data_IF_539764527635
#
_entry.id   IF_539764527635
#
_cell.length_a   1.000
_cell.length_b   1.000
_cell.length_c   1.000
_cell.angle_alpha   90.00
_cell.angle_beta   90.00
_cell.angle_gamma   90.00
#
_symmetry.space_group_name_H-M   'P 1'
#
loop_
_entity.id
_entity.type
_entity.pdbx_description
1 polymer ?
#
# COMPACT_ATOMS: atom_id res chain seq x y z
N UNK A 1 -10.58 8.12 16.17
CA UNK A 1 -12.63 8.10 14.60
C UNK A 1 -12.65 6.74 14.94
N UNK A 2 -13.69 6.27 15.10
CA UNK A 2 -14.00 4.77 14.53
C UNK A 2 -13.71 4.41 13.25
N UNK A 3 -13.14 3.20 13.11
CA UNK A 3 -12.75 3.18 11.55
C UNK A 3 -13.85 3.23 10.44
N UNK A 4 -13.57 3.77 9.79
CA UNK A 4 -14.78 3.92 8.67
C UNK A 4 -15.27 2.39 7.92
N UNK A 5 -16.36 2.01 8.22
CA UNK A 5 -16.65 0.57 7.90
C UNK A 5 -16.47 -0.18 6.62
N UNK A 6 -15.45 -0.18 6.03
CA UNK A 6 -14.64 -0.99 5.17
C UNK A 6 -15.42 -1.94 5.17
N UNK A 7 -16.27 -2.98 4.47
CA UNK A 7 -16.70 -4.30 4.37
C UNK A 7 -16.52 -4.99 2.65
N UNK A 8 -17.23 -5.91 2.73
CA UNK A 8 -17.57 -6.03 1.53
C UNK A 8 -19.43 -6.89 1.94
N UNK A 9 -20.83 -6.80 0.87
CA UNK A 9 -21.21 -7.38 0.98
C UNK A 9 -21.69 -8.46 -0.14
N UNK A 10 -22.22 -9.30 0.44
CA UNK A 10 -22.52 -10.48 -0.65
C UNK A 10 -23.99 -10.67 -0.31
N UNK A 11 -24.48 -10.47 -1.80
CA UNK A 11 -25.83 -10.57 -2.45
C UNK A 11 -26.59 -11.96 -3.32
N UNK A 12 -27.17 -12.35 -2.92
CA UNK A 12 -27.54 -14.11 -3.65
C UNK A 12 -29.01 -13.37 -4.22
N UNK A 13 -29.74 -12.87 -5.40
CA UNK A 13 -30.87 -13.24 -5.69
C UNK A 13 -31.23 -13.93 -5.98
N UNK A 14 -32.11 -14.57 -5.69
CA UNK A 14 -32.98 -16.00 -5.48
C UNK A 14 -34.09 -16.24 -6.31
N UNK A 15 -35.33 -15.69 -6.12
CA UNK A 15 -36.29 -15.76 -6.66
C UNK A 15 -37.20 -14.02 -6.70
N UNK A 16 -37.96 -13.97 -7.59
CA UNK A 16 -39.06 -13.15 -8.07
C UNK A 16 -40.50 -13.43 -8.17
N UNK A 17 -41.61 -12.85 -7.29
CA UNK A 17 -43.05 -13.53 -7.58
C UNK A 17 -44.01 -12.33 -7.60
N UNK A 18 -44.79 -12.93 -8.70
CA UNK A 18 -45.88 -11.68 -8.64
C UNK A 18 -45.35 -10.45 -9.65
N UNK A 19 -44.81 -10.65 -10.15
CA UNK A 19 -43.95 -9.95 -10.69
C UNK A 19 -45.26 -8.97 -12.04
N UNK A 20 -44.55 -7.70 -12.94
CA UNK A 20 -45.21 -7.08 -13.68
C UNK A 20 -45.36 -7.86 -15.18
N UNK A 21 -46.63 -8.30 -16.22
CA UNK A 21 -46.65 -8.74 -16.73
C UNK A 21 -46.37 -7.60 -17.86
N UNK A 22 -45.70 -7.39 -18.50
CA UNK A 22 -44.74 -6.42 -19.54
C UNK A 22 -44.91 -6.74 -21.16
N UNK A 23 -44.73 -8.39 -21.20
CA UNK A 23 -45.51 -9.03 -22.63
C UNK A 23 -46.78 -8.88 -22.95
N UNK A 24 -47.56 -9.94 -23.39
CA UNK A 24 -48.78 -10.74 -23.72
C UNK A 24 -49.29 -11.51 -22.59
N UNK A 25 -48.31 -12.53 -21.77
CA UNK A 25 -49.36 -12.74 -20.66
C UNK A 25 -48.11 -13.13 -19.35
N UNK A 26 -47.03 -12.78 -20.06
CA UNK A 26 -45.93 -13.24 -18.75
C UNK A 26 -44.42 -12.21 -18.89
N UNK A 27 -43.43 -12.09 -18.71
CA UNK A 27 -42.39 -11.46 -18.97
C UNK A 27 -41.22 -12.09 -19.10
N UNK A 28 -40.02 -11.83 -19.57
CA UNK A 28 -38.65 -12.12 -19.51
C UNK A 28 -37.47 -11.60 -18.18
N UNK A 29 -37.91 -11.67 -17.08
CA UNK A 29 -37.29 -11.07 -15.89
C UNK A 29 -35.89 -10.62 -15.92
N UNK A 30 -34.92 -9.95 -15.48
CA UNK A 30 -33.58 -9.94 -15.21
C UNK A 30 -33.59 -8.93 -13.90
N UNK A 31 -32.55 -8.66 -13.28
CA UNK A 31 -31.76 -7.66 -12.51
C UNK A 31 -30.76 -7.20 -12.94
N UNK A 32 -30.61 -5.65 -12.49
CA UNK A 32 -29.07 -5.21 -12.49
C UNK A 32 -29.05 -4.47 -10.68
N UNK A 33 -27.65 -5.01 -10.90
CA UNK A 33 -27.27 -4.90 -9.48
C UNK A 33 -26.31 -3.87 -9.40
N UNK A 34 -26.13 -3.24 -8.48
CA UNK A 34 -24.80 -1.79 -8.76
C UNK A 34 -24.68 -1.15 -7.24
N UNK A 35 -23.85 -0.96 -6.57
CA UNK A 35 -23.62 -0.41 -5.44
C UNK A 35 -23.68 1.23 -5.81
N UNK A 36 -23.95 2.07 -4.97
CA UNK A 36 -24.21 3.60 -5.34
C UNK A 36 -23.98 4.38 -3.42
N UNK A 37 -23.50 5.41 -4.09
CA UNK A 37 -22.79 6.31 -2.75
C UNK A 37 -24.09 7.14 -2.62
N UNK A 38 -24.00 7.82 -1.17
CA UNK A 38 -25.18 8.48 -1.11
C UNK A 38 -26.01 9.11 -1.99
N UNK A 39 -25.36 10.00 -2.83
CA UNK A 39 -25.86 11.02 -4.19
C UNK A 39 -26.53 10.21 -5.34
N UNK A 40 -25.94 8.77 -5.17
CA UNK A 40 -26.89 7.73 -6.20
C UNK A 40 -25.81 7.34 -7.47
N UNK A 41 -24.69 8.07 -7.04
CA UNK A 41 -23.72 8.24 -8.21
C UNK A 41 -23.20 6.36 -7.97
N UNK A 42 -23.30 5.51 -8.96
CA UNK A 42 -22.33 4.39 -9.30
C UNK A 42 -21.20 4.33 -8.64
N UNK A 43 -20.62 2.84 -7.95
CA UNK A 43 -19.15 3.16 -7.09
C UNK A 43 -19.22 1.39 -7.45
N UNK A 44 -19.57 1.01 -8.23
CA UNK A 44 -19.25 -0.84 -8.45
C UNK A 44 -19.34 -0.58 -9.69
N UNK A 45 -19.07 -1.14 -10.40
CA UNK A 45 -19.88 -2.17 -12.17
C UNK A 45 -20.88 -2.65 -11.69
N UNK A 46 -22.03 -2.20 -12.48
CA UNK A 46 -23.20 -3.17 -12.48
C UNK A 46 -23.40 -4.20 -13.42
N UNK A 47 -23.79 -5.47 -12.32
CA UNK A 47 -24.07 -6.81 -12.77
C UNK A 47 -25.81 -7.15 -13.75
N UNK A 48 -25.46 -7.97 -14.49
CA UNK A 48 -26.85 -8.66 -14.43
C UNK A 48 -26.88 -10.15 -14.28
N UNK A 49 -28.22 -10.30 -14.19
CA UNK A 49 -28.56 -11.45 -13.83
C UNK A 49 -28.82 -12.40 -15.08
N UNK A 50 -28.69 -13.57 -14.85
CA UNK A 50 -29.61 -14.42 -16.19
C UNK A 50 -30.77 -13.90 -16.51
N UNK A 51 -31.48 -13.85 -17.24
CA UNK A 51 -33.05 -13.93 -18.20
C UNK A 51 -33.50 -14.96 -17.80
N UNK A 52 -34.49 -14.45 -17.16
CA UNK A 52 -35.86 -15.82 -17.25
C UNK A 52 -36.79 -15.77 -17.77
N UNK A 53 -36.84 -16.68 -18.97
CA UNK A 53 -37.91 -16.71 -20.16
C UNK A 53 -39.44 -16.86 -19.52
N UNK A 54 -39.89 -16.15 -19.91
CA UNK A 54 -42.11 -16.45 -20.07
C UNK A 54 -42.36 -16.79 -18.48
N UNK A 55 -42.01 -16.13 -18.00
CA UNK A 55 -43.03 -16.01 -15.75
C UNK A 55 -42.94 -14.95 -15.59
N UNK A 56 -43.69 -14.77 -14.24
CA UNK A 56 -44.11 -13.85 -13.60
C UNK A 56 -43.15 -14.20 -12.17
N UNK A 57 -42.70 -15.44 -11.83
CA UNK A 57 -41.86 -15.65 -10.50
C UNK A 57 -40.65 -16.48 -10.77
N UNK A 58 -39.70 -15.50 -11.73
CA UNK A 58 -38.48 -16.30 -11.89
C UNK A 58 -37.81 -16.73 -10.80
N UNK A 59 -36.69 -17.62 -10.77
CA UNK A 59 -35.93 -18.63 -9.80
C UNK A 59 -34.75 -18.15 -10.70
N UNK A 60 -33.65 -17.61 -9.70
CA UNK A 60 -32.33 -17.26 -10.37
C UNK A 60 -31.86 -18.66 -9.68
N UNK A 61 -31.15 -19.47 -10.49
CA UNK A 61 -29.81 -20.31 -10.07
C UNK A 61 -28.50 -19.58 -9.74
N UNK A 62 -27.64 -19.64 -8.56
CA UNK A 62 -26.38 -19.27 -8.31
C UNK A 62 -26.10 -17.67 -8.87
N UNK A 63 -27.13 -17.07 -7.97
CA UNK A 63 -26.56 -15.46 -9.13
C UNK A 63 -26.51 -14.88 -7.50
N UNK A 64 -25.05 -14.98 -7.23
CA UNK A 64 -24.42 -13.88 -5.65
C UNK A 64 -23.79 -13.27 -6.48
N UNK A 65 -23.40 -11.98 -5.55
CA UNK A 65 -22.82 -10.59 -6.17
C UNK A 65 -21.78 -10.77 -4.92
N UNK A 66 -20.52 -9.85 -5.03
CA UNK A 66 -19.97 -9.32 -4.18
C UNK A 66 -19.71 -7.88 -4.50
N UNK A 67 -20.15 -7.03 -3.12
CA UNK A 67 -19.77 -5.44 -3.82
C UNK A 67 -18.83 -4.80 -2.83
N UNK A 68 -18.21 -4.16 -2.91
CA UNK A 68 -17.18 -3.58 -1.64
C UNK A 68 -18.23 -2.16 -0.93
N UNK A 69 -17.74 -2.17 0.35
CA UNK A 69 -18.75 -1.24 1.08
C UNK A 69 -17.40 -0.37 1.46
N UNK A 70 -17.81 0.98 1.05
CA UNK A 70 -16.60 2.15 1.29
C UNK A 70 -17.47 2.92 1.88
N UNK A 71 -17.54 3.20 3.30
CA UNK A 71 -18.02 4.51 4.42
C UNK A 71 -19.21 4.14 4.69
N UNK A 72 -19.70 5.19 4.49
CA UNK A 72 -21.23 4.83 5.37
C UNK A 72 -22.23 5.24 4.25
N UNK A 73 -23.70 5.45 4.63
CA UNK A 73 -25.39 5.43 3.40
C UNK A 73 -24.80 5.19 2.30
N UNK A 74 -24.03 3.98 1.76
CA UNK A 74 -24.40 3.75 0.58
C UNK A 74 -25.08 2.62 0.09
N UNK A 75 -25.83 2.93 -0.85
CA UNK A 75 -26.78 2.33 -1.11
C UNK A 75 -26.76 0.71 -2.22
N UNK A 76 -26.96 -0.29 -2.06
CA UNK A 76 -27.12 -1.53 -2.86
C UNK A 76 -28.47 -1.41 -3.84
N UNK A 77 -28.40 -1.06 -5.10
CA UNK A 77 -29.30 -0.60 -6.12
C UNK A 77 -29.72 -1.96 -7.18
N UNK A 78 -30.88 -2.77 -6.46
CA UNK A 78 -31.32 -3.79 -7.54
C UNK A 78 -32.64 -3.29 -8.26
N UNK A 79 -32.43 -3.13 -10.03
CA UNK A 79 -33.40 -2.56 -10.81
C UNK A 79 -33.80 -3.74 -11.77
N UNK A 80 -35.15 -3.99 -11.59
CA UNK A 80 -35.53 -5.34 -12.52
C UNK A 80 -35.91 -4.66 -13.71
N UNK A 81 -35.87 -5.44 -14.95
CA UNK A 81 -36.41 -4.87 -16.02
C UNK A 81 -36.95 -6.71 -16.85
N UNK A 82 -37.92 -6.36 -17.75
CA UNK A 82 -38.24 -7.63 -18.74
C UNK A 82 -37.36 -7.40 -19.81
N UNK A 83 -36.64 -8.05 -20.88
CA UNK A 83 -35.98 -8.27 -22.02
C UNK A 83 -36.44 -8.43 -22.98
N UNK A 84 -36.48 -6.89 -23.87
CA UNK A 84 -37.20 -6.96 -25.25
C UNK A 84 -36.00 -7.75 -26.56
N UNK A 85 -36.43 -8.64 -26.87
CA UNK A 85 -35.88 -8.59 -28.20
C UNK A 85 -35.56 -7.62 -29.37
N UNK A 86 -36.71 -6.52 -29.66
CA UNK A 86 -36.91 -5.83 -30.49
C UNK A 86 -37.10 -4.16 -30.13
N UNK A 87 -37.06 -3.64 -28.61
CA UNK A 87 -37.58 -2.81 -28.31
C UNK A 87 -36.34 -2.82 -26.75
N UNK A 88 -36.55 -1.12 -26.44
CA UNK A 88 -35.83 -1.21 -24.88
C UNK A 88 -36.54 -1.74 -23.54
N UNK A 89 -35.92 -2.98 -22.86
CA UNK A 89 -36.55 -3.30 -22.00
C UNK A 89 -37.34 -2.86 -20.81
N UNK A 90 -38.40 -3.14 -20.37
CA UNK A 90 -39.11 -2.63 -19.75
C UNK A 90 -38.50 -2.49 -18.48
N UNK A 91 -38.90 -1.49 -18.10
CA UNK A 91 -38.60 -1.24 -16.14
C UNK A 91 -39.75 -1.89 -15.60
N UNK A 92 -39.55 -2.93 -14.76
CA UNK A 92 -40.54 -3.96 -13.73
C UNK A 92 -40.60 -3.10 -12.22
N UNK A 93 -39.43 -2.66 -11.72
CA UNK A 93 -39.59 -2.23 -10.70
C UNK A 93 -37.94 -1.73 -9.38
N UNK A 94 -38.10 -1.24 -8.47
CA UNK A 94 -36.44 -1.59 -7.74
C UNK A 94 -36.85 -1.43 -6.65
N UNK A 95 -35.29 -1.92 -5.94
CA UNK A 95 -35.70 -1.96 -4.65
C UNK A 95 -33.62 -1.29 -4.40
N UNK A 96 -34.05 -0.16 -2.91
CA UNK A 96 -32.91 0.40 -2.72
C UNK A 96 -32.64 -0.04 -0.81
N UNK A 97 -31.72 -0.48 -0.71
CA UNK A 97 -30.80 -1.34 0.62
C UNK A 97 -29.60 -0.57 0.73
N UNK A 98 -30.22 0.45 1.77
CA UNK A 98 -29.07 1.11 2.54
C UNK A 98 -28.34 -0.16 3.60
N UNK A 99 -27.02 -0.21 3.32
CA UNK A 99 -25.88 -1.35 4.02
C UNK A 99 -26.08 -0.44 5.23
N UNK A 100 -26.33 0.30 5.84
CA UNK A 100 -25.92 0.66 7.15
C UNK A 100 -27.04 0.12 8.16
N UNK A 101 -28.14 -0.53 7.45
CA UNK A 101 -29.03 -1.14 8.16
C UNK A 101 -29.08 -2.49 8.48
N UNK A 102 -27.72 -2.99 7.93
CA UNK A 102 -27.67 -4.53 7.86
C UNK A 102 -26.48 -5.13 8.42
N UNK A 103 -25.10 -4.10 8.82
CA UNK A 103 -23.48 -4.23 8.59
C UNK A 103 -23.68 -5.19 10.35
N UNK A 104 -24.44 -4.90 11.20
CA UNK A 104 -24.30 -5.45 12.56
C UNK A 104 -25.37 -6.77 12.40
N UNK A 105 -26.57 -6.93 11.86
CA UNK A 105 -27.80 -8.56 11.36
C UNK A 105 -27.27 -9.53 11.13
N UNK A 106 -25.74 -9.58 10.44
CA UNK A 106 -25.07 -11.14 10.23
C UNK A 106 -26.08 -11.37 8.70
N UNK A 107 -26.14 -12.36 8.40
CA UNK A 107 -27.10 -13.21 7.24
C UNK A 107 -28.46 -12.71 7.45
N UNK A 108 -29.08 -12.39 6.40
CA UNK A 108 -30.45 -11.89 6.17
C UNK A 108 -31.29 -13.16 4.80
N UNK A 109 -32.24 -13.08 5.21
CA UNK A 109 -33.14 -13.80 4.31
C UNK A 109 -34.32 -12.94 4.02
N UNK A 110 -35.05 -12.43 3.20
CA UNK A 110 -35.43 -11.17 2.91
C UNK A 110 -36.46 -11.38 1.27
N UNK A 111 -37.51 -11.33 1.58
CA UNK A 111 -38.91 -10.73 0.51
C UNK A 111 -39.04 -9.44 0.62
N UNK A 112 -38.13 -8.66 -0.50
CA UNK A 112 -38.48 -6.71 -0.74
C UNK A 112 -39.21 -6.57 -1.58
N UNK A 113 -40.33 -5.70 -1.22
CA UNK A 113 -41.09 -5.42 -2.59
C UNK A 113 -40.64 -4.75 -3.63
N UNK A 114 -40.94 -4.59 -4.74
CA UNK A 114 -41.05 -3.82 -5.75
C UNK A 114 -41.13 -2.25 -5.91
N UNK A 115 -40.21 -1.12 -6.05
CA UNK A 115 -40.57 0.19 -6.33
C UNK A 115 -40.61 0.65 -7.36
N UNK A 116 -41.78 1.72 -7.74
CA UNK A 116 -41.54 2.45 -8.91
C UNK A 116 -40.28 3.55 -8.99
N UNK A 117 -40.31 4.17 -9.62
CA UNK A 117 -39.32 5.32 -9.84
C UNK A 117 -39.31 6.42 -9.24
N UNK A 118 -41.39 6.76 -8.99
CA UNK A 118 -41.58 7.83 -8.45
C UNK A 118 -42.18 7.70 -7.28
N UNK A 119 -41.90 8.03 -5.78
CA UNK A 119 -42.52 7.54 -4.62
C UNK A 119 -43.56 8.33 -4.61
N UNK A 120 -43.92 9.19 -5.56
CA UNK A 120 -45.16 10.01 -4.98
C UNK A 120 -46.32 9.80 -5.88
N UNK A 121 -45.75 9.41 -7.44
CA UNK A 121 -46.71 7.71 -7.62
C UNK A 121 -47.92 6.77 -6.64
N UNK A 122 -49.17 6.85 -6.88
CA UNK A 122 -50.13 5.80 -6.39
C UNK A 122 -49.23 4.46 -6.48
N UNK A 123 -49.09 3.71 -5.47
CA UNK A 123 -48.25 2.63 -5.54
C UNK A 123 -48.79 1.34 -6.27
N UNK A 124 -48.39 1.01 -7.32
CA UNK A 124 -48.50 -0.24 -8.17
C UNK A 124 -47.43 -1.44 -7.34
N UNK A 125 -49.07 -1.89 -7.38
CA UNK A 125 -48.15 -3.76 -6.50
C UNK A 125 -47.61 -4.68 -8.24
N UNK A 126 -46.15 -4.45 -7.85
CA UNK A 126 -44.89 -4.79 -8.71
C UNK A 126 -44.18 -6.37 -8.83
N UNK A 127 -45.00 -7.16 -7.65
CA UNK A 127 -44.12 -7.90 -6.96
C UNK A 127 -42.84 -7.80 -6.08
N UNK A 128 -42.16 -8.62 -5.63
CA UNK A 128 -41.52 -8.94 -4.52
C UNK A 128 -40.01 -9.87 -5.04
N UNK A 129 -38.72 -9.41 -4.53
CA UNK A 129 -37.77 -10.20 -5.27
C UNK A 129 -37.58 -11.01 -3.29
N UNK A 130 -37.16 -11.78 -3.64
CA UNK A 130 -36.12 -12.79 -2.56
C UNK A 130 -34.58 -12.70 -2.59
N UNK A 131 -34.21 -12.33 -1.53
CA UNK A 131 -32.64 -12.24 -1.64
C UNK A 131 -32.10 -12.64 -0.25
N UNK A 132 -30.53 -13.05 -0.29
CA UNK A 132 -29.90 -13.44 0.81
C UNK A 132 -28.81 -11.69 0.93
N UNK A 133 -28.64 -11.56 1.90
CA UNK A 133 -27.73 -10.55 1.93
C UNK A 133 -26.73 -10.63 3.62
N UNK A 134 -25.65 -10.39 3.19
CA UNK A 134 -24.79 -10.66 4.61
C UNK A 134 -23.48 -9.29 4.32
N UNK A 135 -23.40 -9.06 5.27
CA UNK A 135 -22.26 -7.91 5.41
C UNK A 135 -20.93 -8.61 5.89
N UNK A 136 -19.63 -8.42 5.64
CA UNK A 136 -18.30 -9.02 5.97
C UNK A 136 -17.67 -7.78 6.58
N UNK A 137 -17.70 -7.39 7.64
CA UNK A 137 -16.86 -6.22 8.19
C UNK A 137 -14.88 -6.76 7.94
N UNK A 138 -14.72 -5.49 7.73
CA UNK A 138 -13.11 -5.46 7.45
C UNK A 138 -12.21 -4.69 8.70
N UNK A 139 -12.88 -4.48 10.00
CA UNK A 139 -12.49 -3.02 10.77
C UNK A 139 -11.61 -4.55 12.36
N UNK A 140 -12.32 -5.82 12.14
CA UNK A 140 -11.87 -6.78 12.74
C UNK A 140 -10.92 -7.40 12.49
N UNK A 141 -9.89 -7.21 11.19
CA UNK A 141 -8.99 -7.68 10.61
C UNK A 141 -7.62 -7.22 11.82
N UNK A 142 -7.96 -6.06 12.46
CA UNK A 142 -6.89 -5.06 12.84
C UNK A 142 -6.93 -5.88 14.39
N UNK A 143 -8.48 -6.53 15.18
CA UNK A 143 -7.96 -7.00 16.52
C UNK A 143 -7.24 -8.71 15.97
N UNK A 144 -7.68 -9.04 14.95
CA UNK A 144 -6.49 -10.19 14.95
C UNK A 144 -4.93 -10.13 14.76
N UNK A 145 -4.58 -8.78 13.61
CA UNK A 145 -3.23 -8.57 13.54
C UNK A 145 -2.58 -7.93 14.83
N UNK A 146 -3.76 -6.79 15.91
CA UNK A 146 -2.75 -6.07 16.33
C UNK A 146 -3.19 -6.40 18.08
N UNK A 147 -3.94 -7.60 18.23
CA UNK A 147 -3.96 -7.61 19.56
C UNK A 147 -3.50 -9.03 20.26
N UNK A 148 -1.54 -8.89 19.86
CA UNK A 148 -1.11 -10.16 20.45
C UNK A 148 -0.56 -10.94 19.49
N UNK A 149 -0.61 -10.32 18.01
CA UNK A 149 -0.66 -11.34 16.64
C UNK A 149 0.10 -10.74 15.59
N UNK A 150 0.92 -9.56 15.73
CA UNK A 150 1.79 -9.20 15.13
C UNK A 150 2.60 -10.28 14.43
N UNK A 151 3.10 -11.51 15.51
CA UNK A 151 3.55 -12.40 15.54
C UNK A 151 3.45 -13.46 14.51
N UNK A 152 1.99 -13.23 13.69
CA UNK A 152 1.66 -13.99 12.71
C UNK A 152 2.60 -13.41 11.43
N UNK A 153 2.55 -12.07 11.18
CA UNK A 153 3.20 -11.42 10.08
C UNK A 153 4.50 -11.58 10.42
N UNK A 154 5.56 -11.58 11.53
CA UNK A 154 6.51 -11.99 12.18
C UNK A 154 6.98 -13.36 11.59
N UNK A 155 6.15 -14.34 11.83
CA UNK A 155 6.42 -15.63 11.04
C UNK A 155 6.38 -15.80 9.49
N UNK A 156 5.39 -15.43 9.15
CA UNK A 156 4.79 -15.09 7.57
C UNK A 156 5.96 -13.99 7.03
N UNK A 157 7.37 -13.61 7.88
CA UNK A 157 8.00 -12.90 7.23
C UNK A 157 9.03 -13.11 6.13
N UNK A 158 9.02 -13.95 5.89
CA UNK A 158 10.09 -14.58 5.20
C UNK A 158 9.21 -15.01 3.82
N UNK A 159 8.03 -15.46 3.90
CA UNK A 159 7.07 -15.70 2.58
C UNK A 159 6.51 -14.62 1.97
N UNK A 160 6.33 -13.53 2.64
CA UNK A 160 5.68 -12.34 2.37
C UNK A 160 6.50 -10.72 1.74
N UNK A 161 7.62 -11.38 1.25
CA UNK A 161 8.38 -10.05 0.79
C UNK A 161 8.10 -9.67 -0.61
N UNK A 162 7.38 -8.55 -0.50
CA UNK A 162 6.83 -7.67 -1.71
C UNK A 162 6.26 -6.25 -1.33
N UNK A 163 7.03 -5.90 -2.42
CA UNK A 163 6.46 -4.28 -2.30
C UNK A 163 4.95 -3.97 -1.93
N UNK A 164 4.09 -4.82 -2.48
CA UNK A 164 2.60 -4.69 -2.40
C UNK A 164 2.23 -4.98 -1.25
N UNK A 165 2.67 -6.11 -0.41
CA UNK A 165 2.51 -6.66 0.81
C UNK A 165 2.86 -4.82 1.73
N UNK A 166 4.29 -4.93 1.43
CA UNK A 166 5.05 -3.80 2.47
C UNK A 166 4.29 -2.56 2.70
N UNK A 167 3.60 -1.81 1.60
CA UNK A 167 2.65 -0.90 1.11
C UNK A 167 1.31 -1.42 1.91
N UNK A 168 0.93 -2.57 1.63
CA UNK A 168 -0.70 -2.61 2.27
C UNK A 168 -0.63 -3.01 3.98
N UNK A 169 0.66 -3.20 4.16
CA UNK A 169 1.11 -3.25 6.18
C UNK A 169 1.61 -2.05 6.44
N UNK A 170 1.62 -1.30 5.92
CA UNK A 170 2.11 0.74 6.35
C UNK A 170 0.58 1.00 6.38
N UNK A 171 -0.23 0.92 5.25
CA UNK A 171 -1.37 1.94 5.20
C UNK A 171 -2.83 1.39 5.89
N UNK A 172 -2.50 -0.05 5.95
CA UNK A 172 -3.05 -0.56 6.77
C UNK A 172 -3.24 -0.15 8.26
N UNK A 173 -1.97 -0.52 9.14
CA UNK A 173 -1.77 -0.09 10.11
C UNK A 173 -1.51 1.63 10.82
N UNK A 174 -1.26 2.21 9.50
CA UNK A 174 -1.43 3.66 9.86
C UNK A 174 -3.35 4.44 10.48
N UNK A 175 -3.76 3.44 9.84
CA UNK A 175 -5.22 3.60 9.81
C UNK A 175 -5.90 2.94 10.89
N UNK A 176 -5.53 2.05 11.98
CA UNK A 176 -6.17 1.45 12.07
C UNK A 176 -6.04 2.41 13.67
N UNK A 177 -5.43 3.21 14.26
CA UNK A 177 -5.73 3.95 15.11
C UNK A 177 -5.39 5.07 15.24
N UNK A 178 -5.38 5.96 15.89
CA UNK A 178 -5.79 7.16 16.24
C UNK A 178 -4.09 8.15 16.37
N UNK A 179 -3.42 7.12 16.89
CA UNK A 179 -1.75 7.44 17.46
C UNK A 179 -0.59 6.82 16.67
N UNK A 180 -1.14 5.96 15.61
CA UNK A 180 -0.09 5.22 14.81
C UNK A 180 0.95 4.16 15.13
N UNK A 181 0.16 3.99 16.86
CA UNK A 181 1.08 3.28 17.50
C UNK A 181 1.24 1.43 17.19
N UNK A 182 0.46 1.18 16.23
CA UNK A 182 0.14 -0.23 15.85
C UNK A 182 1.25 -0.16 14.81
N UNK A 183 1.38 0.67 13.85
CA UNK A 183 2.49 0.39 12.80
C UNK A 183 3.92 0.82 13.33
N UNK A 184 4.09 1.39 14.76
CA UNK A 184 5.56 1.16 14.91
C UNK A 184 5.44 -0.05 15.62
N UNK A 185 4.76 -0.73 16.32
CA UNK A 185 4.63 -2.07 17.00
C UNK A 185 4.85 -3.15 16.18
N UNK A 186 4.56 -3.36 15.00
CA UNK A 186 4.86 -3.77 13.38
C UNK A 186 6.15 -4.03 12.67
N UNK A 187 6.37 -2.29 12.74
CA UNK A 187 8.13 -2.14 12.51
C UNK A 187 8.94 -2.69 13.50
N UNK A 188 9.01 -2.40 14.48
CA UNK A 188 9.64 -3.44 15.77
C UNK A 188 10.00 -4.64 15.61
N UNK A 189 9.16 -5.03 15.74
CA UNK A 189 8.36 -6.92 15.57
C UNK A 189 9.21 -7.32 14.27
N UNK A 190 8.64 -6.85 13.31
CA UNK A 190 9.71 -7.20 11.79
C UNK A 190 10.98 -6.61 12.09
N UNK A 191 11.74 -5.38 12.32
CA UNK A 191 12.95 -5.36 12.69
C UNK A 191 13.77 -6.37 13.49
N UNK A 192 12.89 -6.60 14.23
CA UNK A 192 13.38 -7.09 15.93
C UNK A 192 13.84 -8.89 14.97
N UNK A 193 12.91 -9.51 14.34
CA UNK A 193 12.69 -10.65 13.55
C UNK A 193 14.11 -10.58 12.43
N UNK A 194 14.58 -9.42 11.72
CA UNK A 194 15.58 -9.61 10.61
C UNK A 194 16.90 -9.73 11.50
N UNK A 195 16.27 -8.71 12.71
CA UNK A 195 17.73 -8.16 13.28
C UNK A 195 18.59 -10.09 14.41
N UNK A 196 17.03 -10.19 14.81
CA UNK A 196 17.59 -12.04 15.70
C UNK A 196 18.29 -13.03 14.61
N UNK A 197 17.81 -13.04 12.81
CA UNK A 197 17.94 -13.82 12.17
C UNK A 197 19.38 -13.73 11.09
N UNK A 198 19.53 -12.36 11.34
CA UNK A 198 20.88 -11.90 11.16
C UNK A 198 21.73 -12.71 11.58
N UNK A 199 23.30 -13.07 11.57
CA UNK A 199 24.24 -13.65 12.06
C UNK A 199 25.56 -12.70 12.27
N UNK A 200 25.44 -11.80 10.97
CA UNK A 200 26.87 -10.58 10.85
C UNK A 200 25.97 -9.31 10.83
N UNK A 201 26.57 -8.58 11.41
CA UNK A 201 25.90 -7.26 11.14
C UNK A 201 26.17 -6.36 9.90
N UNK A 202 27.56 -6.62 9.04
CA UNK A 202 27.87 -6.29 7.74
C UNK A 202 26.79 -6.29 6.84
N UNK A 203 25.82 -7.63 6.96
CA UNK A 203 24.92 -8.19 6.24
C UNK A 203 23.14 -8.22 6.59
N UNK A 204 23.38 -7.17 7.47
CA UNK A 204 21.98 -6.65 7.88
C UNK A 204 21.84 -5.78 7.31
N UNK A 205 20.18 -6.22 6.91
CA UNK A 205 18.79 -4.96 6.37
C UNK A 205 20.13 -4.68 4.68
N UNK A 206 20.90 -5.40 4.01
CA UNK A 206 21.34 -5.44 3.05
C UNK A 206 20.35 -6.23 1.87
N UNK A 207 19.58 -7.01 2.28
CA UNK A 207 18.44 -7.92 1.66
C UNK A 207 17.14 -7.76 1.84
N UNK A 208 16.72 -7.77 0.68
CA UNK A 208 15.42 -7.65 1.04
C UNK A 208 14.34 -8.32 1.78
N UNK A 209 13.38 -7.82 2.62
CA UNK A 209 13.38 -8.28 3.64
C UNK A 209 11.79 -8.36 3.91
N UNK A 210 10.58 -8.40 4.48
CA UNK A 210 9.40 -7.79 4.76
C UNK A 210 9.32 -6.83 5.70
N UNK A 211 10.76 -6.54 6.71
CA UNK A 211 10.84 -5.58 7.66
C UNK A 211 11.57 -4.23 6.29
N UNK A 212 12.45 -4.51 5.59
CA UNK A 212 12.93 -3.16 4.87
C UNK A 212 11.82 -2.68 3.86
N UNK A 213 11.00 -3.53 2.90
CA UNK A 213 9.78 -3.39 2.29
C UNK A 213 8.99 -2.41 2.94
N UNK A 214 7.97 -2.66 4.17
CA UNK A 214 7.45 -1.86 5.21
C UNK A 214 8.28 -0.80 5.56
N UNK A 215 9.49 -0.71 6.02
CA UNK A 215 10.09 0.82 6.53
C UNK A 215 10.44 1.63 5.21
N UNK A 216 11.10 1.15 4.02
CA UNK A 216 11.15 1.80 2.79
C UNK A 216 10.08 2.61 2.46
N UNK A 217 8.90 1.33 2.55
CA UNK A 217 7.25 2.49 1.99
C UNK A 217 7.23 3.39 3.10
N UNK A 218 7.50 3.34 3.96
CA UNK A 218 7.24 4.81 5.16
C UNK A 218 7.98 5.89 4.59
N UNK A 219 8.96 5.38 4.69
CA UNK A 219 10.29 6.74 4.38
C UNK A 219 9.94 7.28 3.23
N UNK A 220 9.61 6.04 2.00
CA UNK A 220 9.20 6.60 0.91
C UNK A 220 7.64 7.87 0.96
N UNK A 221 6.97 7.48 1.61
CA UNK A 221 5.74 8.21 2.16
C UNK A 221 5.76 9.21 3.03
N UNK A 222 6.23 9.49 3.94
CA UNK A 222 6.28 10.75 5.02
C UNK A 222 7.22 11.34 4.59
N UNK A 223 8.65 10.98 3.98
CA UNK A 223 9.86 11.70 4.04
C UNK A 223 10.01 12.34 2.25
N UNK A 224 9.29 11.92 1.59
CA UNK A 224 9.31 12.82 -0.02
C UNK A 224 9.43 13.96 0.72
N UNK A 225 8.50 14.89 1.04
CA UNK A 225 9.16 16.29 1.19
C UNK A 225 10.51 16.67 1.55
N UNK A 226 10.80 15.90 2.62
CA UNK A 226 12.30 16.44 2.88
C UNK A 226 13.46 16.23 2.05
N UNK A 227 13.37 14.61 1.15
CA UNK A 227 13.88 14.48 -0.10
C UNK A 227 14.32 15.11 -0.63
N UNK A 228 13.24 16.09 -1.28
CA UNK A 228 12.55 16.99 -2.43
C UNK A 228 13.44 18.69 -1.93
N UNK A 229 12.93 18.81 -0.74
CA UNK A 229 13.69 20.35 -0.29
C UNK A 229 15.16 19.73 -0.12
N UNK A 230 15.89 18.86 0.34
CA UNK A 230 16.87 18.75 0.71
C UNK A 230 17.61 18.17 -0.26
N UNK A 231 17.25 17.22 -1.58
CA UNK A 231 18.06 16.52 -2.69
C UNK A 231 17.51 17.50 -3.77
N UNK A 232 16.59 17.69 -4.29
CA UNK A 232 16.22 17.97 -5.92
C UNK A 232 17.20 19.34 -6.27
N UNK A 233 17.23 20.59 -5.44
CA UNK A 233 18.09 21.74 -5.59
C UNK A 233 19.29 21.47 -6.49
N UNK A 234 19.64 20.07 -5.76
CA UNK A 234 21.52 19.85 -6.17
C UNK A 234 21.14 19.09 -7.19
N UNK A 235 20.13 17.74 -7.22
CA UNK A 235 19.83 17.11 -8.28
C UNK A 235 19.72 17.96 -9.86
N UNK A 236 18.93 18.84 -9.89
CA UNK A 236 18.40 19.81 -11.01
C UNK A 236 19.54 20.55 -11.37
N UNK A 237 20.33 20.75 -10.28
CA UNK A 237 21.56 21.86 -10.81
C UNK A 237 22.27 20.79 -11.64
N UNK A 238 22.26 19.46 -11.45
CA UNK A 238 23.51 18.03 -12.20
C UNK A 238 22.75 18.57 -13.40
N UNK A 239 21.39 18.35 -13.33
CA UNK A 239 21.05 17.63 -14.52
C UNK A 239 20.49 19.55 -15.73
N UNK A 240 20.23 20.60 -14.93
CA UNK A 240 20.00 21.26 -15.85
C UNK A 240 21.44 22.22 -16.90
N UNK A 241 22.71 21.82 -15.74
CA UNK A 241 23.78 22.59 -16.52
C UNK A 241 25.01 20.77 -17.49
N UNK A 242 24.14 19.36 -17.54
CA UNK A 242 24.20 18.04 -17.96
C UNK A 242 25.85 18.16 -17.26
N UNK A 243 26.19 17.97 -16.01
CA UNK A 243 27.30 17.42 -15.71
C UNK A 243 27.77 16.21 -16.19
N UNK A 244 29.08 15.86 -16.48
CA UNK A 244 29.21 14.60 -16.53
C UNK A 244 30.77 14.33 -16.09
N UNK A 245 31.06 13.87 -14.81
CA UNK A 245 31.72 13.85 -14.17
C UNK A 245 32.48 12.28 -14.01
N UNK A 246 32.83 11.49 -15.43
CA UNK A 246 33.49 10.09 -15.25
C UNK A 246 35.13 10.13 -14.68
N UNK A 247 34.84 9.03 -13.64
CA UNK A 247 36.62 9.05 -12.94
C UNK A 247 37.11 8.10 -13.44
N UNK A 248 36.54 7.05 -14.11
CA UNK A 248 37.08 5.77 -14.91
C UNK A 248 38.25 6.13 -16.06
N UNK A 249 39.16 5.98 -16.29
CA UNK A 249 39.80 6.57 -17.63
C UNK A 249 39.90 5.43 -18.70
N UNK A 250 39.29 4.07 -17.90
CA UNK A 250 38.83 2.71 -19.36
C UNK A 250 37.34 3.39 -19.90
N UNK A 251 37.25 4.33 -19.45
CA UNK A 251 35.82 4.98 -20.48
C UNK A 251 35.96 5.86 -21.34
N UNK A 252 37.40 6.17 -21.87
CA UNK A 252 37.52 7.33 -22.68
C UNK A 252 38.02 8.83 -22.32
N UNK A 253 38.10 8.74 -21.13
CA UNK A 253 38.80 9.84 -20.83
C UNK A 253 40.43 9.87 -20.38
N UNK A 254 40.67 10.96 -20.31
CA UNK A 254 42.69 11.21 -19.97
C UNK A 254 42.91 11.06 -18.41
N UNK A 255 43.92 10.63 -17.70
CA UNK A 255 44.17 10.33 -16.23
C UNK A 255 43.67 12.20 -15.59
N UNK A 256 44.31 13.31 -16.46
CA UNK A 256 44.26 14.70 -16.14
C UNK A 256 42.80 14.69 -15.49
N UNK A 257 42.23 14.66 -17.28
CA UNK A 257 40.59 14.83 -16.77
C UNK A 257 39.90 14.25 -15.84
N UNK A 258 40.20 12.81 -15.58
CA UNK A 258 39.51 11.89 -14.46
C UNK A 258 40.15 12.58 -13.02
N UNK A 259 41.11 13.24 -12.79
CA UNK A 259 41.46 13.82 -11.36
C UNK A 259 40.96 15.46 -11.22
N UNK A 260 41.04 16.17 -12.56
CA UNK A 260 39.52 17.08 -12.16
C UNK A 260 38.25 17.08 -11.97
N UNK A 261 37.72 15.42 -12.47
CA UNK A 261 36.63 15.04 -12.27
C UNK A 261 36.10 14.57 -11.00
N UNK A 262 37.39 14.31 -10.78
CA UNK A 262 37.21 13.62 -9.14
C UNK A 262 37.36 14.62 -7.97
N UNK A 263 37.94 15.82 -7.74
CA UNK A 263 37.86 17.11 -7.25
C UNK A 263 36.56 17.75 -7.09
N UNK A 264 35.81 17.68 -8.47
CA UNK A 264 34.52 18.52 -8.61
C UNK A 264 33.22 17.40 -7.95
N UNK A 265 33.56 16.12 -8.14
CA UNK A 265 32.84 15.05 -7.58
C UNK A 265 32.83 15.43 -5.92
N UNK A 266 33.85 15.22 -5.69
CA UNK A 266 34.13 15.64 -4.01
C UNK A 266 33.39 16.45 -3.55
N UNK A 267 33.66 18.08 -4.34
CA UNK A 267 32.81 19.07 -3.89
C UNK A 267 31.08 18.95 -4.08
N UNK A 268 30.62 18.55 -5.47
CA UNK A 268 29.12 17.93 -5.11
C UNK A 268 28.80 16.86 -4.04
N UNK A 269 29.74 16.07 -3.59
CA UNK A 269 29.48 14.98 -2.55
C UNK A 269 29.23 15.91 -1.23
N UNK A 270 30.10 16.67 -0.93
CA UNK A 270 30.53 17.68 0.43
C UNK A 270 29.14 18.72 0.41
N UNK A 271 28.46 19.19 -0.90
CA UNK A 271 27.33 19.49 -0.70
C UNK A 271 26.17 19.00 -0.55
N UNK A 272 25.65 17.66 -1.11
CA UNK A 272 24.78 16.94 -0.74
C UNK A 272 25.13 16.50 0.76
N UNK A 273 25.96 16.02 1.26
CA UNK A 273 26.73 16.07 2.81
C UNK A 273 26.04 17.36 3.84
N UNK A 274 26.17 18.68 3.51
CA UNK A 274 25.63 19.91 3.75
C UNK A 274 24.46 19.88 3.76
N UNK A 275 23.91 19.85 3.00
CA UNK A 275 22.37 19.82 2.24
C UNK A 275 21.40 19.03 3.16
N UNK A 276 22.15 17.65 3.24
CA UNK A 276 21.77 16.88 4.35
C UNK A 276 21.27 16.87 5.67
N UNK A 277 22.81 17.50 6.18
CA UNK A 277 23.23 18.19 7.53
C UNK A 277 21.92 19.48 7.96
N UNK A 278 22.09 20.44 6.83
CA UNK A 278 21.54 21.71 7.07
C UNK A 278 19.71 21.19 7.12
N UNK A 279 19.37 20.43 6.85
CA UNK A 279 17.50 19.89 6.71
C UNK A 279 17.36 18.82 7.60
N UNK A 280 18.11 18.56 8.39
CA UNK A 280 18.11 17.16 9.75
C UNK A 280 16.41 17.97 10.33
N UNK A 281 16.64 18.99 10.82
CA UNK A 281 15.05 19.66 11.61
C UNK A 281 14.04 19.16 10.96
N UNK A 282 14.06 19.17 9.56
CA UNK A 282 12.62 19.11 8.43
C UNK A 282 12.34 16.82 8.63
N UNK A 283 13.09 16.88 8.67
CA UNK A 283 13.33 15.48 8.81
C UNK A 283 12.07 14.81 9.57
N UNK A 284 11.11 14.07 9.17
CA UNK A 284 9.66 13.72 9.55
C UNK A 284 10.42 12.83 10.73
N UNK A 285 9.46 13.14 12.00
CA UNK A 285 9.45 12.73 13.41
C UNK A 285 9.17 10.93 13.40
N UNK A 286 8.32 10.27 12.47
CA UNK A 286 8.33 9.25 11.93
C UNK A 286 8.93 8.37 11.81
N UNK A 287 10.28 9.01 10.99
CA UNK A 287 11.70 8.27 10.38
C UNK A 287 12.51 8.17 11.60
N UNK A 288 12.44 9.33 11.95
CA UNK A 288 13.46 9.81 13.37
C UNK A 288 13.38 8.63 14.35
N UNK A 289 11.69 8.27 14.62
CA UNK A 289 11.45 7.20 15.45
C UNK A 289 11.58 5.93 15.10
N UNK A 290 11.76 5.44 13.56
CA UNK A 290 11.91 4.19 13.05
C UNK A 290 13.90 3.82 13.23
N UNK A 291 14.63 5.13 12.67
CA UNK A 291 15.72 5.11 13.13
C UNK A 291 16.29 4.97 14.41
N UNK A 292 15.46 5.50 15.71
CA UNK A 292 15.89 5.09 16.74
C UNK A 292 15.50 3.60 17.24
N UNK A 293 14.32 3.19 16.67
CA UNK A 293 13.82 1.41 16.91
C UNK A 293 15.09 0.79 16.53
N UNK A 294 15.51 0.90 14.93
CA UNK A 294 16.67 0.51 14.47
C UNK A 294 18.00 0.15 15.54
N UNK A 295 18.65 1.41 16.03
CA UNK A 295 19.56 1.60 16.63
C UNK A 295 19.30 0.69 17.78
N UNK A 296 18.77 1.29 18.69
CA UNK A 296 17.91 0.55 19.49
C UNK A 296 18.00 -1.27 19.64
N UNK A 297 17.35 -1.55 18.86
CA UNK A 297 17.85 -3.42 18.24
C UNK A 297 18.59 -3.95 18.03
N UNK A 298 19.54 -3.03 17.24
CA UNK A 298 20.59 -3.23 16.72
C UNK A 298 22.21 -3.02 17.85
N UNK A 299 21.68 -2.38 18.83
CA UNK A 299 22.77 -1.87 20.11
C UNK A 299 22.69 -3.20 20.96
N UNK A 300 21.25 -3.88 21.10
CA UNK A 300 21.17 -4.87 21.95
C UNK A 300 21.94 -6.20 21.46
N UNK A 301 22.22 -6.37 20.45
CA UNK A 301 22.34 -7.66 19.25
C UNK A 301 24.00 -7.30 19.36
N UNK A 302 24.40 -6.09 18.73
CA UNK A 302 25.75 -5.96 18.03
C UNK A 302 26.25 -4.40 18.61
N UNK A 303 26.48 -4.47 19.90
CA UNK A 303 27.22 -3.38 20.16
C UNK A 303 28.29 -3.02 19.28
N UNK A 304 28.14 -1.75 19.12
CA UNK A 304 29.25 -0.98 17.95
C UNK A 304 29.32 -0.68 17.14
N UNK A 305 27.70 -1.30 16.05
CA UNK A 305 27.30 -2.15 14.76
C UNK A 305 26.32 -0.86 14.79
N UNK A 306 25.05 -0.47 15.27
CA UNK A 306 23.93 0.31 15.59
C UNK A 306 24.11 1.71 14.90
N UNK A 307 24.91 2.35 15.06
CA UNK A 307 25.03 3.61 13.98
C UNK A 307 25.31 3.24 13.05
N UNK A 308 26.36 2.38 12.29
CA UNK A 308 26.71 2.26 11.50
C UNK A 308 25.49 1.20 10.47
N UNK A 309 24.77 0.62 11.34
CA UNK A 309 23.70 -0.37 10.49
C UNK A 309 22.67 0.83 10.36
N UNK A 310 22.25 1.97 11.27
CA UNK A 310 20.98 2.79 11.13
C UNK A 310 21.19 3.48 9.60
N UNK A 311 22.68 4.08 9.34
CA UNK A 311 23.13 4.57 7.86
C UNK A 311 23.10 3.68 7.20
N UNK A 312 24.30 2.34 7.11
CA UNK A 312 23.53 1.42 6.06
C UNK A 312 21.85 1.45 6.01
N UNK A 313 21.52 1.53 6.18
CA UNK A 313 19.72 1.62 6.05
C UNK A 313 19.50 2.62 5.26
N UNK A 314 19.48 3.82 6.53
CA UNK A 314 18.82 5.13 5.47
C UNK A 314 19.25 5.80 4.49
N UNK A 315 21.03 5.82 4.17
CA UNK A 315 21.23 5.71 3.20
C UNK A 315 21.24 5.00 2.00
N UNK A 316 21.50 3.57 2.51
CA UNK A 316 21.42 2.53 1.25
C UNK A 316 19.78 2.98 0.67
N UNK A 317 18.56 2.39 1.80
CA UNK A 317 17.56 2.46 1.06
C UNK A 317 16.32 3.56 1.08
N UNK A 318 16.80 4.84 0.87
CA UNK A 318 15.95 6.02 1.26
C UNK A 318 16.75 7.01 0.12
N UNK A 319 17.79 7.60 1.16
CA UNK A 319 18.97 8.60 0.51
C UNK A 319 19.46 8.63 -1.00
N UNK A 320 20.10 7.46 -0.79
CA UNK A 320 20.56 7.33 -2.02
C UNK A 320 20.29 7.10 -3.27
N UNK A 321 18.51 5.89 -3.03
CA UNK A 321 17.83 5.96 -4.27
C UNK A 321 17.28 7.36 -4.96
N UNK A 322 17.03 8.01 -3.66
CA UNK A 322 16.65 9.92 -4.62
C UNK A 322 17.74 10.41 -5.02
N UNK A 323 18.72 10.17 -5.11
CA UNK A 323 19.98 10.72 -5.73
C UNK A 323 20.21 10.22 -6.89
N UNK A 324 20.51 8.83 -7.12
CA UNK A 324 20.93 8.03 -8.19
C UNK A 324 19.58 8.06 -9.47
N UNK A 325 18.42 7.54 -8.64
CA UNK A 325 17.14 7.25 -9.36
C UNK A 325 15.83 8.47 -8.92
N UNK A 326 16.19 9.61 -8.84
CA UNK A 326 15.16 10.50 -8.73
C UNK A 326 13.49 10.24 -9.00
N UNK A 327 13.89 10.23 -10.75
CA UNK A 327 12.24 9.98 -11.01
C UNK A 327 12.02 8.41 -10.82
N UNK A 328 12.36 7.64 -10.26
CA UNK A 328 11.65 6.30 -10.03
C UNK A 328 11.21 6.57 -8.98
N UNK A 329 11.10 7.77 -7.66
CA UNK A 329 10.52 7.92 -6.35
C UNK A 329 9.78 9.26 -6.75
N UNK A 330 9.37 9.91 -7.85
CA UNK A 330 8.65 10.99 -8.54
C UNK A 330 9.41 12.57 -8.25
N UNK A 331 10.69 12.25 -7.65
CA UNK A 331 10.84 13.86 -7.46
C UNK A 331 11.23 15.08 -8.43
N UNK A 332 11.65 14.12 -9.52
CA UNK A 332 11.56 15.09 -10.72
C UNK A 332 10.98 14.53 -11.99
N UNK A 333 10.50 14.88 -12.74
CA UNK A 333 9.41 14.99 -14.14
C UNK A 333 10.56 14.17 -15.59
N UNK A 334 11.31 14.29 -14.95
CA UNK A 334 12.27 14.44 -16.31
C UNK A 334 13.15 13.22 -16.09
N UNK A 335 13.73 12.13 -16.33
CA UNK A 335 15.03 11.70 -16.24
C UNK A 335 16.16 12.22 -16.76
N UNK A 336 17.31 11.98 -15.75
CA UNK A 336 18.68 12.45 -16.30
C UNK A 336 19.30 11.83 -17.10
N UNK A 337 20.17 12.69 -18.40
CA UNK A 337 20.59 12.20 -19.15
C UNK A 337 21.45 10.67 -18.62
N UNK A 338 22.13 9.78 -19.75
CA UNK A 338 22.89 8.71 -19.27
C UNK A 338 24.23 9.29 -18.60
N UNK A 339 24.78 10.32 -19.03
CA UNK A 339 26.27 11.06 -18.50
C UNK A 339 25.46 11.56 -16.92
N UNK A 340 24.39 12.36 -17.24
CA UNK A 340 24.19 13.28 -15.82
C UNK A 340 23.49 11.72 -14.72
N UNK A 341 22.86 10.88 -15.11
CA UNK A 341 23.29 9.55 -14.32
C UNK A 341 24.61 8.81 -13.82
N UNK A 342 25.10 8.69 -14.75
CA UNK A 342 26.10 8.24 -13.72
C UNK A 342 27.06 8.88 -13.09
N UNK A 343 26.96 10.48 -13.17
CA UNK A 343 27.16 11.00 -12.17
C UNK A 343 26.78 11.01 -10.87
N UNK A 344 25.50 11.20 -10.80
CA UNK A 344 24.39 10.99 -9.66
C UNK A 344 24.91 9.85 -9.08
N UNK A 345 24.83 8.50 -9.89
CA UNK A 345 25.30 7.11 -9.13
C UNK A 345 27.23 7.27 -8.67
N UNK A 346 27.93 7.93 -9.23
CA UNK A 346 29.15 8.12 -8.46
C UNK A 346 28.81 8.75 -7.20
N UNK A 347 27.65 9.96 -6.91
CA UNK A 347 27.85 10.55 -5.70
C UNK A 347 27.56 9.56 -4.66
N UNK A 348 26.04 8.82 -5.07
CA UNK A 348 25.63 7.67 -4.46
C UNK A 348 26.42 6.47 -3.55
N UNK A 349 27.36 6.07 -4.88
CA UNK A 349 28.64 5.42 -4.35
C UNK A 349 29.46 5.99 -3.37
N UNK A 350 29.86 6.85 -3.45
CA UNK A 350 30.31 7.89 -2.14
C UNK A 350 29.91 7.57 -1.15
N UNK A 351 28.52 8.12 -0.94
CA UNK A 351 27.77 8.48 -0.20
C UNK A 351 27.39 7.24 0.72
N UNK A 352 27.58 6.11 0.25
CA UNK A 352 26.95 4.93 0.48
C UNK A 352 28.35 4.76 1.37
N UNK A 353 29.61 4.27 0.77
CA UNK A 353 31.09 4.12 1.38
C UNK A 353 31.40 4.93 2.67
N UNK A 354 31.26 6.26 2.61
CA UNK A 354 31.10 7.24 3.94
C UNK A 354 29.95 6.75 5.15
N UNK A 355 28.96 6.45 4.48
CA UNK A 355 27.72 6.03 5.45
C UNK A 355 27.92 4.31 6.34
N UNK A 356 28.62 3.60 5.31
CA UNK A 356 28.97 2.40 5.38
C UNK A 356 30.57 2.30 6.56
N UNK A 357 31.44 3.47 6.61
CA UNK A 357 32.62 3.61 6.95
C UNK A 357 33.56 2.70 6.52
N UNK A 358 33.20 2.71 5.40
CA UNK A 358 34.41 1.74 4.61
C UNK A 358 35.14 2.57 3.53
N UNK A 359 36.56 2.11 3.27
CA UNK A 359 37.18 2.84 1.78
C UNK A 359 36.70 2.04 0.79
N UNK A 360 37.44 2.22 -0.67
CA UNK A 360 37.47 1.56 -1.51
C UNK A 360 38.85 0.60 -1.50
N UNK A 361 38.62 -1.20 -1.94
CA UNK A 361 39.70 -2.15 -1.62
C UNK A 361 40.02 -1.95 -2.84
N UNK A 362 41.22 -2.69 -3.02
CA UNK A 362 42.01 -3.15 -4.76
C UNK A 362 40.79 -4.44 -5.11
N UNK A 363 40.50 -4.06 -6.82
CA UNK A 363 40.00 -4.80 -7.29
C UNK A 363 38.82 -4.10 -8.47
N UNK A 364 37.58 -4.64 -8.57
CA UNK A 364 36.96 -3.89 -9.90
C UNK A 364 36.52 -2.19 -9.80
N UNK A 365 36.53 -1.75 -8.81
CA UNK A 365 36.38 -0.41 -8.32
C UNK A 365 37.92 0.12 -7.98
N UNK A 366 38.97 0.22 -8.41
CA UNK A 366 40.16 0.65 -8.10
C UNK A 366 40.60 2.08 -8.39
N UNK A 367 39.29 2.57 -9.87
CA UNK A 367 39.54 3.81 -10.41
C UNK A 367 39.21 4.80 -8.83
N UNK A 368 38.61 4.08 -8.29
CA UNK A 368 37.51 4.99 -7.19
C UNK A 368 38.35 5.24 -5.96
N UNK A 369 39.79 4.53 -5.44
CA UNK A 369 40.56 4.49 -4.36
C UNK A 369 40.84 5.77 -4.05
N UNK A 370 40.97 6.79 -5.39
CA UNK A 370 41.25 8.36 -4.87
C UNK A 370 40.35 9.05 -4.03
N UNK A 371 39.37 8.66 -4.00
CA UNK A 371 38.43 9.10 -3.10
C UNK A 371 38.49 7.99 -2.19
N UNK A 372 39.51 7.50 -1.02
CA UNK A 372 39.47 7.20 0.07
C UNK A 372 40.09 7.62 1.24
N UNK A 373 40.91 9.15 0.67
CA UNK A 373 41.36 10.13 1.75
C UNK A 373 40.25 11.31 2.20
N UNK A 374 39.40 11.50 1.11
CA UNK A 374 37.75 12.19 0.93
C UNK A 374 36.98 11.32 1.91
N UNK A 375 36.57 9.89 1.76
CA UNK A 375 35.81 9.36 2.74
C UNK A 375 36.22 8.98 4.03
N UNK A 376 37.30 9.09 4.36
CA UNK A 376 38.10 8.62 5.67
C UNK A 376 37.65 9.93 6.26
N UNK A 377 37.79 11.10 5.74
CA UNK A 377 37.30 12.84 6.41
C UNK A 377 36.24 12.80 6.71
N UNK A 378 35.15 12.26 5.91
CA UNK A 378 33.87 12.82 6.37
C UNK A 378 33.02 11.37 7.08
N UNK A 379 33.86 10.07 7.69
CA UNK A 379 33.42 9.33 8.42
C UNK A 379 32.86 10.44 10.37
N UNK A 380 33.52 11.40 10.52
CA UNK A 380 32.77 11.62 11.68
C UNK A 380 31.57 12.64 11.86
N UNK A 381 31.86 13.28 10.26
CA UNK A 381 30.52 14.14 9.97
C UNK A 381 29.33 13.11 10.05
N UNK A 382 29.21 12.24 9.32
CA UNK A 382 28.40 11.17 9.00
C UNK A 382 27.98 10.45 10.36
N UNK A 383 28.78 9.95 11.50
CA UNK A 383 28.63 9.72 12.74
C UNK A 383 27.94 10.45 13.34
N UNK A 384 27.78 11.51 13.50
CA UNK A 384 27.16 13.07 13.88
C UNK A 384 25.61 13.00 13.31
N UNK A 385 25.80 12.82 12.25
CA UNK A 385 24.44 12.94 11.59
C UNK A 385 23.52 11.79 12.09
N UNK A 386 24.13 10.66 12.00
CA UNK A 386 23.14 9.50 12.07
C UNK A 386 22.72 8.94 13.77
N UNK A 387 24.19 9.78 14.46
CA UNK A 387 23.15 9.80 16.09
C UNK A 387 22.48 11.05 16.14
N UNK A 388 22.34 12.26 15.31
CA UNK A 388 21.15 12.99 15.60
C UNK A 388 19.91 12.48 14.72
N UNK A 389 20.09 11.80 13.61
CA UNK A 389 18.79 11.04 13.20
C UNK A 389 18.12 10.23 13.68
N UNK A 390 18.88 9.25 15.19
CA UNK A 390 18.70 8.19 15.77
C UNK A 390 18.06 8.50 16.79
N UNK A 391 18.47 10.10 17.18
CA UNK A 391 18.00 10.33 18.58
C UNK A 391 16.99 11.64 18.53
N UNK A 392 16.16 11.06 19.33
CA UNK A 392 14.50 11.78 19.49
C UNK A 392 14.68 12.70 20.71
N UNK A 393 14.78 13.98 20.02
CA UNK A 393 14.58 14.97 21.15
C UNK A 393 13.36 15.13 21.92
N UNK A 394 13.23 14.12 23.04
CA UNK A 394 12.27 14.17 23.81
C UNK A 394 11.47 15.66 24.92
N UNK A 395 11.91 16.51 24.61
CA UNK A 395 11.54 18.25 24.87
C UNK A 395 9.98 18.69 24.46
N UNK A 396 9.52 17.51 24.22
CA UNK A 396 8.02 17.66 24.70
C UNK A 396 7.41 16.42 25.97
N UNK A 397 8.12 16.28 26.86
CA UNK A 397 7.33 15.56 27.98
C UNK A 397 6.00 16.55 28.02
N UNK A 398 5.10 15.79 27.14
CA UNK A 398 3.62 15.53 27.65
C UNK A 398 3.00 14.62 27.18
N UNK A 399 2.53 12.94 27.70
CA UNK A 399 2.27 12.11 27.18
C UNK A 399 3.33 10.95 26.38
N UNK A 400 3.17 9.53 26.74
CA UNK A 400 3.23 8.51 25.75
C UNK A 400 2.46 8.16 24.93
N UNK A 401 2.31 9.34 24.12
CA UNK A 401 1.19 8.91 22.58
C UNK A 401 2.15 8.57 21.57
N UNK A 402 2.87 8.06 20.85
CA UNK A 402 3.37 8.35 19.77
C UNK A 402 3.01 9.03 18.52
N UNK A 403 3.80 9.72 18.33
CA UNK A 403 3.21 10.99 17.22
C UNK A 403 3.29 10.70 15.81
N UNK A 404 3.00 9.22 15.68
CA UNK A 404 3.17 8.48 14.54
C UNK A 404 1.31 9.16 13.36
N UNK A 405 1.77 9.84 12.29
CA UNK A 405 0.27 10.71 11.90
C UNK A 405 -0.19 9.43 11.33
N UNK A 406 -1.94 9.44 11.05
CA UNK A 406 -2.22 8.36 10.08
C UNK A 406 -1.82 9.18 8.69
N UNK A 407 -1.52 7.50 7.31
CA UNK A 407 -1.45 8.52 6.40
C UNK A 407 -2.70 8.49 5.74
N UNK A 408 -3.00 9.40 4.97
CA UNK A 408 -3.71 9.75 4.24
C UNK A 408 -3.57 8.51 2.63
N UNK A 409 -4.65 8.09 2.89
CA UNK A 409 -4.93 7.08 1.72
C UNK A 409 -6.39 7.00 1.41
N UNK A 410 -6.86 7.06 -0.10
CA UNK A 410 -8.25 6.88 -0.51
C UNK A 410 -8.90 5.39 0.11
N UNK A 411 -9.98 5.88 0.44
CA UNK A 411 -10.86 4.28 0.75
C UNK A 411 -10.86 2.86 0.28
N UNK A 412 -11.09 3.43 -1.22
CA UNK A 412 -10.89 2.12 -2.13
C UNK A 412 -9.86 1.73 -1.94
N UNK A 413 -8.26 2.58 -2.29
CA UNK A 413 -7.18 1.81 -2.36
C UNK A 413 -6.74 1.26 -0.82
N UNK A 414 -7.38 1.39 0.40
CA UNK A 414 -7.08 0.82 1.50
C UNK A 414 -8.45 -0.30 1.67
N UNK A 415 -9.06 -0.38 1.01
CA UNK A 415 -9.74 -1.52 0.78
C UNK A 415 -8.75 -3.16 0.11
N UNK A 416 -8.64 -2.22 -1.22
CA UNK A 416 -7.54 -2.95 -2.00
C UNK A 416 -6.30 -3.39 -1.24
N UNK A 417 -5.62 -2.58 -0.25
CA UNK A 417 -4.42 -3.24 0.35
C UNK A 417 -4.88 -4.07 1.52
N UNK A 418 -6.16 -3.76 1.69
CA UNK A 418 -6.80 -5.21 3.31
C UNK A 418 -6.99 -6.00 2.47
N UNK A 419 -7.43 -6.40 1.37
CA UNK A 419 -7.52 -7.63 0.36
C UNK A 419 -6.27 -8.29 -0.10
N UNK A 420 -4.98 -7.60 -0.62
CA UNK A 420 -3.84 -8.18 -0.22
C UNK A 420 -3.73 -8.77 1.09
N UNK A 421 -3.69 -7.76 2.11
CA UNK A 421 -3.12 -9.02 3.34
C UNK A 421 -3.71 -9.73 3.35
N UNK A 422 -4.82 -10.45 3.32
CA UNK A 422 -5.93 -11.06 3.32
C UNK A 422 -5.43 -12.58 2.68
N UNK A 423 -5.10 -12.09 1.29
CA UNK A 423 -4.63 -13.26 0.21
C UNK A 423 -3.44 -13.38 0.20
N UNK A 424 -2.26 -12.43 0.60
CA UNK A 424 -0.85 -12.96 0.81
C UNK A 424 -1.06 -14.35 1.94
N UNK A 425 -1.45 -13.58 3.49
CA UNK A 425 -1.13 -14.28 4.22
C UNK A 425 -2.00 -15.90 3.99
N UNK A 426 -3.51 -15.61 3.61
CA UNK A 426 -4.11 -16.97 3.29
C UNK A 426 -3.13 -18.17 2.20
N UNK A 427 -2.77 -17.78 1.15
CA UNK A 427 -1.95 -18.21 0.27
C UNK A 427 -0.94 -18.55 0.73
N UNK A 428 -0.22 -18.31 2.06
CA UNK A 428 1.07 -19.09 2.83
C UNK A 428 0.62 -19.86 3.53
N UNK A 429 -0.90 -19.86 4.39
CA UNK A 429 -1.38 -20.67 5.63
C UNK A 429 -0.40 -22.60 5.19
N UNK A 430 -0.55 -22.68 4.22
CA UNK A 430 -0.06 -24.08 4.31
C UNK A 430 1.45 -24.25 4.67
N UNK A 431 2.41 -23.12 4.63
CA UNK A 431 3.73 -23.19 5.17
C UNK A 431 3.66 -22.98 6.76
N UNK A 432 3.05 -23.37 7.64
CA UNK A 432 3.06 -23.34 8.68
C UNK A 432 1.44 -23.87 9.41
N UNK A 433 2.19 -24.85 10.37
CA UNK A 433 1.05 -25.40 11.52
C UNK A 433 0.63 -23.93 12.86
N UNK A 434 -0.55 -23.55 12.27
CA UNK A 434 -1.07 -22.65 13.47
C UNK A 434 -2.75 -22.61 13.26
N UNK A 435 -2.84 -23.37 14.18
CA UNK A 435 -4.57 -23.44 14.28
C UNK A 435 -5.68 -22.16 14.49
N UNK A 436 -4.65 -20.97 14.25
CA UNK A 436 -5.00 -19.37 14.88
C UNK A 436 -5.36 -18.84 13.45
N UNK A 437 -5.36 -19.30 12.53
CA UNK A 437 -6.60 -18.63 10.86
C UNK A 437 -7.84 -18.90 11.49
N UNK A 438 -8.27 -17.93 11.97
CA UNK A 438 -9.68 -17.89 12.35
C UNK A 438 -10.52 -18.09 11.17
N UNK A 439 -11.59 -18.82 11.35
CA UNK A 439 -12.49 -19.10 10.41
C UNK A 439 -12.84 -17.54 9.64
N UNK A 440 -12.68 -16.38 10.34
CA UNK A 440 -12.79 -14.98 9.74
C UNK A 440 -11.82 -15.07 8.66
N UNK A 441 -10.78 -14.94 8.17
CA UNK A 441 -9.99 -15.01 7.44
C UNK A 441 -10.04 -15.56 6.21
N UNK A 442 -10.63 -17.09 6.91
CA UNK A 442 -10.50 -18.12 5.79
C UNK A 442 -12.12 -17.60 4.96
N UNK A 443 -12.90 -17.36 5.50
CA UNK A 443 -14.40 -16.67 4.96
C UNK A 443 -14.39 -15.08 3.99
N UNK A 444 -13.40 -14.48 4.76
CA UNK A 444 -12.74 -13.52 3.66
C UNK A 444 -11.85 -13.61 2.58
N UNK A 445 -11.12 -14.58 2.64
CA UNK A 445 -10.25 -14.65 1.95
C UNK A 445 -11.51 -15.50 0.49
N UNK A 446 -12.09 -16.26 0.72
CA UNK A 446 -13.42 -17.08 -0.10
C UNK A 446 -14.39 -15.92 -0.95
N UNK A 447 -14.78 -14.90 0.13
CA UNK A 447 -15.27 -13.39 -0.31
C UNK A 447 -14.45 -12.86 -1.33
N UNK A 448 -13.51 -12.62 -1.34
CA UNK A 448 -12.42 -11.89 -2.25
C UNK A 448 -12.14 -12.75 -3.64
N UNK A 449 -12.28 -14.28 -3.71
CA UNK A 449 -11.71 -14.73 -4.33
C UNK A 449 -13.30 -14.83 -5.15
N UNK A 450 -14.43 -14.87 -4.91
CA UNK A 450 -15.60 -14.81 -5.58
C UNK A 450 -15.86 -13.42 -6.35
N UNK A 451 -15.42 -12.61 -5.24
CA UNK A 451 -15.48 -11.09 -6.42
C UNK A 451 -14.33 -11.28 -7.27
N UNK A 452 -13.31 -11.70 -7.42
CA UNK A 452 -12.42 -11.86 -8.82
C UNK A 452 -12.46 -12.07 -9.66
N UNK A 453 -13.44 -13.52 -9.35
CA UNK A 453 -13.77 -14.57 -10.31
C UNK A 453 -15.28 -13.57 -11.11
N UNK A 454 -16.00 -12.81 -10.31
CA UNK A 454 -17.16 -11.98 -11.11
C UNK A 454 -16.78 -11.27 -11.63
N UNK A 455 -15.69 -10.51 -11.43
CA UNK A 455 -14.90 -9.55 -12.36
C UNK A 455 -14.13 -10.28 -13.43
N UNK A 456 -14.05 -11.27 -13.49
CA UNK A 456 -12.84 -11.83 -14.39
C UNK A 456 -14.15 -12.22 -15.77
N UNK A 457 -15.05 -12.71 -14.93
CA UNK A 457 -16.38 -13.26 -16.39
C UNK A 457 -17.53 -11.96 -16.75
N UNK A 458 -16.88 -11.32 -16.07
CA UNK A 458 -17.48 -9.79 -16.34
C UNK A 458 -16.40 -8.93 -17.71
N UNK A 459 -15.21 -8.52 -17.48
CA UNK A 459 -14.36 -8.30 -18.31
C UNK A 459 -14.16 -9.24 -20.14
N UNK A 460 -14.36 -10.60 -19.59
CA UNK A 460 -14.25 -11.84 -20.49
C UNK A 460 -15.54 -11.71 -21.55
N UNK A 461 -17.22 -10.93 -20.86
CA UNK A 461 -18.16 -10.54 -21.57
C UNK A 461 -17.80 -9.32 -22.20
N UNK A 462 -16.78 -8.13 -21.89
CA UNK A 462 -16.82 -7.08 -22.58
C UNK A 462 -16.10 -7.17 -24.00
N UNK A 463 -14.80 -7.75 -23.90
CA UNK A 463 -13.74 -8.17 -25.10
C UNK A 463 -14.56 -9.04 -26.14
N UNK A 464 -15.36 -9.77 -25.19
CA UNK A 464 -16.16 -10.69 -26.84
C UNK A 464 -17.43 -9.56 -27.66
N UNK A 465 -17.67 -8.27 -27.36
CA UNK A 465 -18.61 -7.06 -27.40
C UNK A 465 -17.75 -6.10 -28.58
#
# INVERSE_FOLDING_TARGET
MATPPFGKVVLKILAARDTLVCDITTSDPYCLVSAKDSNGNSISQTFKTEVIYKTLNPVWKDEEFVLDVIGNSQIISILMYDEDKFSKDDFMGLIKINIDEYKTKGQRDLWIPLEGKNPNKKAKKRGDIHIQLCYYSFTSLTNYLIKGNHNLISKLSKQLISDDFGKAIMYYFSNCSDSGKELIDVVRDLASVEIEQTNDAKVLFRTDSLSTKVIVSIFKTVGFGYLKEALCPLIMSLIKNEINLEVDPSKGITEADAEQNAIQLSFFCSSFITAIKASLDQLPIEIRQICQIINELVEKKYPNDNIKSVGGFFFLRFVNPAIFSPEALGLISTPPSPNVRRTLTLVSKILQNISNQVTFSSGKEEYLSSFNSFISSRFDDFKSILQEISSCNNNNNNNNTTLFKSLKIDSSLLMKYTDTIIISISEKKQSIDIDQFNDEILSRYQIIQLQQKQESKLSAKIEKK
#
